data_IF_840757758347
#
_entry.id   IF_840757758347
#
_cell.length_a   1.000
_cell.length_b   1.000
_cell.length_c   1.000
_cell.angle_alpha   90.00
_cell.angle_beta   90.00
_cell.angle_gamma   90.00
#
_symmetry.space_group_name_H-M   'P 1'
#
loop_
_entity.id
_entity.type
_entity.pdbx_description
1 polymer ?
#
# COMPACT_ATOMS: atom_id res chain seq x y z
N UNK A 1 4.56 -17.20 -30.16
CA UNK A 1 4.23 -16.72 -28.87
C UNK A 1 4.67 -18.27 -28.35
N UNK A 2 5.07 -18.27 -27.18
CA UNK A 2 5.50 -20.21 -26.61
C UNK A 2 4.14 -19.93 -26.14
N UNK A 3 3.15 -21.57 -25.99
CA UNK A 3 1.82 -21.62 -26.02
C UNK A 3 1.62 -21.72 -24.44
N UNK A 4 0.84 -21.32 -23.42
CA UNK A 4 0.51 -21.28 -22.26
C UNK A 4 0.41 -22.37 -21.48
N UNK A 5 1.18 -22.60 -20.57
CA UNK A 5 1.17 -23.98 -20.16
C UNK A 5 -0.48 -24.32 -19.40
N UNK A 6 -1.05 -25.35 -19.48
CA UNK A 6 -2.28 -25.93 -19.46
C UNK A 6 -2.82 -25.67 -17.78
N UNK A 7 -1.46 -26.13 -17.07
CA UNK A 7 -1.29 -25.34 -15.42
C UNK A 7 -0.09 -24.70 -15.06
N UNK A 8 -0.85 -24.76 -13.46
CA UNK A 8 0.25 -23.39 -13.17
C UNK A 8 0.49 -24.01 -11.62
N UNK A 9 1.60 -23.15 -10.84
CA UNK A 9 1.51 -23.17 -9.75
C UNK A 9 1.34 -22.23 -8.75
N UNK A 10 0.27 -22.64 -7.64
CA UNK A 10 -0.50 -21.48 -6.78
C UNK A 10 -0.50 -22.15 -5.58
N UNK A 11 -0.66 -21.06 -4.63
CA UNK A 11 -1.03 -21.55 -3.03
C UNK A 11 -2.47 -21.43 -2.97
N UNK A 12 -2.91 -22.66 -3.03
CA UNK A 12 -4.30 -22.68 -2.14
C UNK A 12 -4.55 -22.64 -0.91
N UNK A 13 -5.14 -21.49 -0.34
CA UNK A 13 -6.19 -21.60 0.63
C UNK A 13 -7.37 -22.12 1.30
N UNK A 14 -7.62 -23.18 1.65
CA UNK A 14 -8.84 -23.77 2.11
C UNK A 14 -9.45 -23.74 3.51
N UNK A 15 -8.43 -23.16 3.89
CA UNK A 15 -9.11 -22.55 5.35
C UNK A 15 -8.30 -21.24 6.20
N UNK A 16 -8.59 -20.68 6.81
CA UNK A 16 -8.05 -19.55 7.54
C UNK A 16 -6.44 -20.63 8.24
N UNK A 17 -5.18 -19.78 7.99
CA UNK A 17 -4.11 -20.76 8.45
C UNK A 17 -3.95 -21.79 7.58
N UNK A 18 -4.77 -22.75 6.59
CA UNK A 18 -4.16 -23.68 6.32
C UNK A 18 -4.07 -23.39 4.68
N UNK A 19 -3.15 -23.53 3.89
CA UNK A 19 -3.00 -23.62 2.56
C UNK A 19 -2.15 -24.59 2.24
N UNK A 20 -1.95 -25.40 1.02
CA UNK A 20 -0.78 -25.63 -0.02
C UNK A 20 -0.52 -25.09 -1.46
N UNK A 21 0.49 -25.87 -1.69
CA UNK A 21 1.06 -25.36 -3.47
C UNK A 21 0.56 -26.39 -4.08
N UNK A 22 -0.19 -25.79 -4.75
CA UNK A 22 -0.77 -27.19 -5.90
C UNK A 22 -0.85 -26.65 -7.53
N UNK A 23 -0.65 -27.44 -8.12
CA UNK A 23 -0.93 -27.41 -9.47
C UNK A 23 -2.44 -27.27 -10.24
N UNK A 24 -2.63 -26.03 -10.32
CA UNK A 24 -4.14 -25.55 -11.14
C UNK A 24 -4.20 -25.40 -12.37
N UNK A 25 -5.02 -25.30 -13.04
CA UNK A 25 -5.33 -24.86 -14.38
C UNK A 25 -4.81 -23.29 -14.19
N UNK A 26 -4.21 -23.04 -15.34
CA UNK A 26 -3.86 -21.18 -15.89
C UNK A 26 -5.75 -20.54 -16.21
N UNK A 27 -5.96 -19.45 -15.19
CA UNK A 27 -7.00 -18.85 -15.87
C UNK A 27 -7.15 -18.27 -17.07
N UNK A 28 -8.69 -18.97 -18.17
CA UNK A 28 -8.64 -18.11 -18.87
C UNK A 28 -8.66 -16.53 -19.13
N UNK A 29 -8.15 -16.20 -19.85
CA UNK A 29 -8.66 -14.72 -20.66
C UNK A 29 -9.96 -14.36 -21.38
N UNK A 30 -10.65 -13.02 -20.75
CA UNK A 30 -12.01 -13.07 -21.20
C UNK A 30 -12.08 -12.14 -21.21
N UNK A 31 -12.92 -11.41 -22.15
CA UNK A 31 -13.43 -9.52 -22.40
C UNK A 31 -13.02 -9.43 -21.16
N UNK A 32 -12.54 -7.75 -20.97
CA UNK A 32 -11.94 -7.24 -20.24
C UNK A 32 -11.29 -7.49 -19.04
N UNK A 33 -10.31 -8.47 -19.31
CA UNK A 33 -9.00 -8.83 -18.56
C UNK A 33 -7.92 -9.19 -19.34
N UNK A 34 -7.24 -9.50 -18.07
CA UNK A 34 -5.64 -9.53 -19.13
C UNK A 34 -4.88 -11.02 -17.96
N UNK A 35 -3.94 -11.93 -18.37
CA UNK A 35 -3.54 -12.52 -18.01
C UNK A 35 -1.97 -12.16 -17.37
N UNK A 36 -1.03 -12.06 -16.38
CA UNK A 36 -0.47 -11.75 -15.91
C UNK A 36 0.63 -12.94 -15.19
N UNK A 37 1.79 -13.09 -16.02
CA UNK A 37 2.68 -13.74 -15.00
C UNK A 37 3.97 -12.94 -14.23
N UNK A 38 3.34 -13.69 -12.90
CA UNK A 38 3.63 -13.17 -12.04
C UNK A 38 5.27 -12.97 -11.70
N UNK A 39 5.77 -11.98 -11.45
CA UNK A 39 7.66 -11.67 -10.92
C UNK A 39 7.72 -11.39 -9.49
N UNK A 40 6.59 -10.34 -9.05
CA UNK A 40 6.69 -10.00 -7.62
C UNK A 40 5.49 -9.92 -6.54
N UNK A 41 5.17 -10.56 -5.59
CA UNK A 41 3.90 -10.45 -4.93
C UNK A 41 4.37 -9.81 -3.48
N UNK A 42 3.79 -8.38 -2.80
CA UNK A 42 4.36 -8.39 -1.81
C UNK A 42 3.52 -9.55 -0.63
N UNK A 43 4.52 -9.48 0.08
CA UNK A 43 4.04 -10.30 1.65
C UNK A 43 3.94 -9.24 2.52
N UNK A 44 3.17 -8.52 3.19
CA UNK A 44 2.63 -6.92 3.90
C UNK A 44 3.22 -7.88 5.36
N UNK A 45 3.48 -6.88 6.02
CA UNK A 45 3.45 -7.31 7.92
C UNK A 45 2.61 -7.48 8.64
N UNK A 46 1.13 -7.60 7.90
CA UNK A 46 0.24 -7.60 8.57
C UNK A 46 -0.29 -9.13 7.68
N UNK A 47 0.12 -9.90 7.25
CA UNK A 47 -0.05 -10.96 6.59
C UNK A 47 -0.47 -12.21 7.04
N UNK A 48 0.11 -12.09 7.85
CA UNK A 48 0.23 -13.37 9.08
C UNK A 48 -1.98 -13.22 9.99
N UNK A 49 -2.25 -12.05 10.17
CA UNK A 49 -3.64 -12.02 10.04
C UNK A 49 -4.48 -11.98 9.14
N UNK A 50 -3.90 -11.82 7.77
CA UNK A 50 -4.69 -11.93 6.88
C UNK A 50 -5.10 -13.46 6.57
N UNK A 51 -3.71 -14.04 6.43
CA UNK A 51 -3.87 -15.61 6.38
C UNK A 51 -4.33 -16.41 7.48
N UNK A 52 -4.31 -15.92 8.60
CA UNK A 52 -5.51 -16.24 9.49
C UNK A 52 -6.91 -15.92 9.90
N UNK A 53 -7.48 -15.15 9.20
CA UNK A 53 -8.58 -14.41 9.26
C UNK A 53 -8.87 -14.29 10.61
N UNK A 54 -7.57 -13.45 11.69
CA UNK A 54 -7.39 -13.23 12.72
C UNK A 54 -8.47 -12.14 13.16
N UNK A 55 -9.25 -11.87 12.35
CA UNK A 55 -9.79 -10.09 12.23
C UNK A 55 -11.15 -9.85 11.35
N UNK A 56 -11.89 -9.71 11.50
CA UNK A 56 -13.58 -9.71 11.02
C UNK A 56 -13.27 -9.16 9.74
N UNK A 57 -12.43 -7.90 9.00
CA UNK A 57 -12.30 -7.07 8.19
C UNK A 57 -11.92 -8.21 7.17
N UNK A 58 -10.56 -9.33 7.45
CA UNK A 58 -10.82 -10.40 6.48
C UNK A 58 -11.20 -11.74 6.11
N UNK A 59 -12.02 -11.53 4.99
CA UNK A 59 -13.03 -12.36 4.79
C UNK A 59 -12.73 -12.76 3.74
N UNK A 60 -12.46 -14.27 3.81
CA UNK A 60 -12.26 -14.30 2.05
C UNK A 60 -13.03 -15.65 1.78
N UNK A 61 -13.74 -15.85 0.72
CA UNK A 61 -14.04 -16.92 0.12
C UNK A 61 -12.72 -18.06 0.01
N UNK A 62 -13.02 -19.78 0.78
CA UNK A 62 -12.70 -20.53 0.51
C UNK A 62 -12.95 -21.53 -0.19
N UNK A 63 -11.98 -22.37 -1.28
CA UNK A 63 -10.54 -22.18 -0.93
C UNK A 63 -10.50 -20.95 -2.28
N UNK A 64 -9.07 -20.34 -2.19
CA UNK A 64 -8.76 -19.34 -2.30
C UNK A 64 -7.29 -19.59 -2.68
N UNK A 65 -6.80 -18.28 -3.53
CA UNK A 65 -5.40 -18.26 -3.67
C UNK A 65 -5.41 -16.71 -2.84
N UNK A 66 -4.10 -16.50 -2.15
CA UNK A 66 -3.85 -15.66 -1.04
C UNK A 66 -2.82 -15.08 -2.14
N UNK A 67 -2.80 -12.93 -1.20
CA UNK A 67 -2.04 -12.36 -1.57
C UNK A 67 -2.22 -10.83 -2.68
N UNK A 68 -2.11 -10.18 -2.77
CA UNK A 68 -2.72 -9.06 -2.96
C UNK A 68 -1.90 -7.99 -4.03
N UNK A 69 -0.96 -7.41 -4.16
CA UNK A 69 -0.36 -6.39 -4.79
C UNK A 69 0.81 -7.42 -5.53
N UNK A 70 1.41 -6.96 -7.03
CA UNK A 70 2.17 -7.85 -7.41
C UNK A 70 2.20 -6.81 -8.61
N UNK A 71 3.48 -7.33 -9.12
CA UNK A 71 4.32 -6.92 -10.60
C UNK A 71 4.48 -7.72 -11.48
N UNK A 72 4.20 -7.64 -12.90
CA UNK A 72 4.73 -8.80 -13.90
C UNK A 72 4.65 -8.66 -15.03
N UNK A 73 4.28 -9.72 -16.04
CA UNK A 73 4.58 -9.53 -17.51
C UNK A 73 2.81 -9.56 -18.47
N UNK A 74 2.29 -9.03 -19.09
CA UNK A 74 1.64 -9.83 -19.21
C UNK A 74 1.77 -10.77 -20.48
N UNK A 75 0.90 -11.69 -20.58
CA UNK A 75 1.29 -12.83 -21.34
C UNK A 75 0.17 -13.03 -22.32
N UNK A 76 -1.46 -12.77 -21.86
CA UNK A 76 -2.32 -12.79 -22.46
C UNK A 76 -3.31 -11.25 -22.20
N UNK A 77 -3.92 -11.13 -23.54
CA UNK A 77 -4.70 -9.96 -23.60
C UNK A 77 -6.38 -10.71 -24.05
N UNK A 78 -7.44 -9.77 -22.54
CA UNK A 78 -8.81 -9.62 -23.76
C UNK A 78 -9.11 -9.33 -25.00
N UNK A 79 -10.02 -9.72 -25.87
CA UNK A 79 -10.27 -8.55 -27.13
C UNK A 79 -10.67 -7.55 -27.50
N UNK A 80 -10.77 -6.85 -26.50
CA UNK A 80 -11.23 -5.57 -26.08
C UNK A 80 -10.05 -4.78 -25.33
N UNK A 81 -8.75 -5.56 -24.66
CA UNK A 81 -7.82 -4.51 -24.86
C UNK A 81 -7.54 -3.65 -25.78
N UNK A 82 -7.28 -2.37 -25.04
CA UNK A 82 -6.77 -1.28 -26.76
C UNK A 82 -5.24 -0.64 -26.33
N UNK A 83 -4.98 -1.15 -25.14
CA UNK A 83 -3.65 -0.21 -24.60
C UNK A 83 -2.61 -0.97 -24.36
N UNK A 84 -2.90 -2.19 -23.45
CA UNK A 84 -2.10 -3.34 -23.17
C UNK A 84 -2.18 -4.78 -24.16
N UNK A 85 -0.64 -4.75 -23.74
CA UNK A 85 -0.17 -5.75 -24.88
C UNK A 85 0.54 -6.79 -24.41
N UNK A 86 1.17 -7.96 -24.88
CA UNK A 86 1.93 -8.94 -24.50
C UNK A 86 3.17 -8.83 -24.11
N UNK A 87 4.10 -9.24 -23.36
CA UNK A 87 4.93 -8.59 -23.02
C UNK A 87 5.28 -7.51 -22.38
N UNK A 88 4.11 -6.61 -22.13
CA UNK A 88 4.50 -5.48 -21.01
C UNK A 88 4.56 -5.73 -19.56
N UNK A 89 6.19 -5.58 -19.19
CA UNK A 89 5.62 -5.37 -17.90
C UNK A 89 4.62 -4.23 -17.04
N UNK A 90 3.90 -4.78 -15.60
CA UNK A 90 2.69 -4.29 -15.65
C UNK A 90 2.81 -4.33 -13.67
N UNK A 91 2.44 -3.76 -13.29
CA UNK A 91 1.88 -3.69 -11.62
C UNK A 91 -0.10 -4.23 -11.92
N UNK A 92 -0.30 -4.87 -11.15
CA UNK A 92 -1.64 -5.12 -10.64
C UNK A 92 -1.88 -5.04 -8.84
N UNK A 93 -3.13 -3.90 -9.44
CA UNK A 93 -3.59 -3.17 -8.07
C UNK A 93 -4.45 -4.69 -7.74
N UNK A 94 -4.39 -4.47 -5.81
CA UNK A 94 -5.36 -5.63 -5.03
C UNK A 94 -6.57 -4.75 -4.97
N UNK A 95 -6.63 -3.54 -5.30
CA UNK A 95 -8.01 -2.63 -5.45
C UNK A 95 -8.87 -2.48 -6.17
N UNK A 96 -10.23 -3.60 -6.42
CA UNK A 96 -10.94 -3.72 -7.33
C UNK A 96 -12.51 -3.14 -6.42
N UNK A 97 -13.00 -2.72 -8.09
CA UNK A 97 -14.44 -1.96 -7.85
C UNK A 97 -15.27 -2.88 -9.10
N UNK A 98 -16.49 -2.75 -8.70
CA UNK A 98 -17.49 -3.47 -9.55
C UNK A 98 -17.78 -1.95 -10.65
N UNK A 99 -17.69 -2.51 -11.90
CA UNK A 99 -17.88 -1.73 -13.06
C UNK A 99 -19.46 -1.15 -13.21
N UNK A 100 -20.17 -2.00 -13.02
CA UNK A 100 -21.86 -1.14 -13.06
C UNK A 100 -22.02 -0.62 -11.45
N UNK A 101 -21.03 -1.10 -10.41
CA UNK A 101 -21.61 -0.28 -9.20
C UNK A 101 -20.53 0.25 -8.67
N UNK A 102 -19.85 1.41 -8.94
CA UNK A 102 -18.58 1.89 -8.40
C UNK A 102 -18.57 1.81 -6.60
N UNK A 103 -19.89 1.78 -5.54
CA UNK A 103 -19.83 1.73 -4.25
C UNK A 103 -19.07 0.14 -3.77
N UNK A 104 -19.45 -0.79 -4.53
CA UNK A 104 -18.97 -2.02 -4.38
C UNK A 104 -17.95 -2.12 -4.48
N UNK A 105 -16.84 -2.45 -3.84
CA UNK A 105 -15.00 -2.69 -4.03
C UNK A 105 -14.86 -4.06 -2.99
N UNK A 106 -13.47 -4.52 -3.21
CA UNK A 106 -12.81 -5.83 -2.69
C UNK A 106 -11.46 -5.39 -2.63
N UNK A 107 -10.78 -6.20 -1.90
CA UNK A 107 -9.04 -5.85 -1.94
C UNK A 107 -8.73 -7.49 -2.49
N UNK A 108 -8.82 -8.43 -3.31
CA UNK A 108 -8.02 -9.33 -3.87
C UNK A 108 -7.11 -9.78 -2.50
N UNK A 109 -6.72 -10.85 -2.59
CA UNK A 109 -6.06 -11.46 -1.41
C UNK A 109 -6.23 -11.11 -0.13
N UNK A 110 -6.89 -9.55 -0.09
CA UNK A 110 -7.00 -9.16 1.42
C UNK A 110 -8.69 -9.75 1.93
N UNK A 111 -9.55 -9.22 1.22
CA UNK A 111 -11.22 -9.20 1.87
C UNK A 111 -11.92 -8.99 0.69
N UNK A 112 -13.34 -10.07 0.89
CA UNK A 112 -14.09 -10.06 0.10
C UNK A 112 -15.19 -9.19 -0.30
N UNK A 113 -14.87 -8.45 0.95
CA UNK A 113 -15.92 -7.20 1.37
C UNK A 113 -16.83 -7.98 1.96
N UNK A 114 -18.25 -6.80 2.56
CA UNK A 114 -18.75 -7.39 4.07
C UNK A 114 -20.08 -7.12 3.18
N UNK A 115 -21.05 -7.63 1.73
CA UNK A 115 -22.15 -7.49 0.92
C UNK A 115 -21.61 -8.27 0.06
N UNK A 116 -23.23 -8.98 -0.10
CA UNK A 116 -23.20 -10.09 -1.17
C UNK A 116 -22.48 -9.37 -2.14
N UNK A 117 -23.23 -8.55 -2.76
CA UNK A 117 -22.45 -7.94 -3.65
C UNK A 117 -21.44 -8.21 -4.30
N UNK A 118 -20.47 -7.34 -2.95
CA UNK A 118 -18.99 -7.77 -2.73
C UNK A 118 -18.29 -9.08 -3.08
N UNK A 119 -19.26 -9.92 -2.40
CA UNK A 119 -18.47 -11.72 -2.47
C UNK A 119 -19.00 -12.29 -3.46
N UNK A 120 -19.83 -11.71 -4.14
CA UNK A 120 -20.22 -12.08 -5.70
C UNK A 120 -18.84 -11.31 -6.29
N UNK A 121 -18.57 -10.50 -6.51
CA UNK A 121 -17.43 -9.28 -7.36
C UNK A 121 -16.22 -9.99 -6.96
N UNK A 122 -15.97 -10.50 -5.65
CA UNK A 122 -14.45 -11.67 -5.19
C UNK A 122 -14.57 -12.96 -5.90
N UNK A 123 -16.37 -13.64 -5.65
CA UNK A 123 -16.03 -15.17 -6.62
C UNK A 123 -15.67 -14.95 -8.55
N UNK A 124 -15.96 -14.13 -8.53
CA UNK A 124 -16.20 -14.15 -10.09
C UNK A 124 -14.42 -13.74 -10.61
N UNK A 125 -13.48 -13.39 -9.63
CA UNK A 125 -12.63 -13.67 -9.80
C UNK A 125 -11.64 -14.71 -9.52
N UNK A 126 -11.62 -16.02 -10.69
CA UNK A 126 -11.20 -16.83 -10.50
C UNK A 126 -9.40 -16.88 -9.89
N UNK A 127 -9.31 -17.86 -8.84
CA UNK A 127 -7.66 -18.29 -8.54
C UNK A 127 -7.39 -16.91 -7.77
N UNK A 128 -8.10 -16.25 -7.11
CA UNK A 128 -8.02 -14.82 -6.69
C UNK A 128 -6.68 -14.21 -6.30
N UNK A 129 -5.72 -14.88 -5.79
CA UNK A 129 -4.29 -14.25 -5.33
C UNK A 129 -3.14 -13.99 -6.60
N UNK A 130 -2.28 -13.26 -5.50
CA UNK A 130 -0.95 -12.87 -6.54
C UNK A 130 0.31 -14.28 -5.97
N UNK A 131 -0.36 -14.82 -4.83
CA UNK A 131 0.74 -15.95 -4.81
C UNK A 131 0.38 -17.22 -5.66
N UNK A 132 1.16 -16.95 -6.86
CA UNK A 132 0.41 -17.82 -7.78
C UNK A 132 1.36 -17.08 -9.34
N UNK A 133 1.61 -18.38 -10.27
CA UNK A 133 2.73 -18.08 -10.85
C UNK A 133 2.37 -16.87 -11.89
N UNK A 134 0.69 -17.28 -12.66
CA UNK A 134 -0.35 -16.56 -13.36
C UNK A 134 -1.82 -15.86 -12.69
N UNK A 135 -1.98 -14.91 -13.00
CA UNK A 135 -3.04 -13.84 -12.64
C UNK A 135 -3.92 -13.62 -13.49
N UNK A 136 -5.49 -13.67 -13.51
CA UNK A 136 -5.83 -12.75 -14.17
C UNK A 136 -6.64 -11.63 -13.57
N UNK A 137 -6.64 -10.42 -14.49
CA UNK A 137 -7.22 -9.32 -13.51
C UNK A 137 -8.17 -8.27 -14.33
N UNK A 138 -9.01 -7.69 -14.51
CA UNK A 138 -9.72 -6.63 -14.98
C UNK A 138 -8.60 -5.37 -15.66
N UNK A 139 -8.93 -5.27 -17.06
CA UNK A 139 -8.23 -4.40 -17.43
C UNK A 139 -7.84 -3.00 -16.70
N UNK A 140 -8.59 -2.61 -15.57
CA UNK A 140 -8.91 -1.31 -15.19
C UNK A 140 -8.00 -1.34 -13.72
N UNK A 141 -7.76 -2.68 -13.68
CA UNK A 141 -6.60 -2.73 -12.15
C UNK A 141 -5.33 -2.98 -12.36
N UNK A 142 -4.96 -2.81 -13.92
CA UNK A 142 -3.57 -3.33 -14.45
C UNK A 142 -3.17 -1.99 -15.07
N UNK A 143 -1.67 -1.44 -14.33
CA UNK A 143 -0.76 -0.39 -14.58
C UNK A 143 0.14 -0.35 -15.79
N UNK A 144 0.09 -0.01 -16.59
CA UNK A 144 2.11 -0.27 -17.20
C UNK A 144 3.00 0.82 -16.75
N UNK A 145 4.35 0.02 -16.57
CA UNK A 145 5.09 0.35 -15.95
C UNK A 145 6.30 0.68 -17.26
N UNK A 146 7.00 2.28 -16.95
CA UNK A 146 8.05 2.53 -18.25
C UNK A 146 9.24 1.28 -17.31
N UNK A 147 9.43 0.25 -17.92
CA UNK A 147 11.28 -0.38 -17.89
C UNK A 147 11.67 -0.08 -17.94
N UNK A 148 12.09 0.72 -19.41
CA UNK A 148 13.80 1.43 -19.54
C UNK A 148 13.82 2.48 -18.29
N UNK A 149 12.70 3.09 -18.12
CA UNK A 149 12.64 4.41 -17.19
C UNK A 149 13.37 3.68 -16.04
N UNK A 150 12.18 2.58 -15.60
CA UNK A 150 12.48 2.24 -13.85
C UNK A 150 13.82 1.65 -13.57
N UNK A 151 14.27 0.33 -14.65
CA UNK A 151 15.33 -0.49 -14.15
C UNK A 151 16.58 0.05 -15.15
N UNK A 152 16.80 0.35 -16.46
CA UNK A 152 17.36 1.35 -17.59
C UNK A 152 18.49 1.65 -16.09
N UNK A 153 20.18 1.75 -16.62
CA UNK A 153 20.76 2.76 -15.87
C UNK A 153 20.75 4.20 -15.71
N UNK A 154 21.43 4.86 -14.91
CA UNK A 154 21.31 6.49 -14.97
C UNK A 154 21.51 7.13 -16.39
N UNK A 155 22.79 6.37 -16.70
CA UNK A 155 23.48 6.16 -18.01
C UNK A 155 22.86 6.53 -19.51
N UNK A 156 21.72 5.70 -19.39
CA UNK A 156 20.49 5.52 -20.22
C UNK A 156 19.46 5.88 -20.01
N UNK A 157 19.44 7.43 -19.00
CA UNK A 157 17.84 8.13 -18.62
C UNK A 157 17.42 6.90 -17.78
N UNK A 158 17.49 5.89 -16.92
CA UNK A 158 16.55 4.91 -16.31
C UNK A 158 17.27 5.35 -14.70
N UNK A 159 16.46 4.86 -13.64
CA UNK A 159 16.15 5.29 -11.97
C UNK A 159 17.35 4.17 -11.76
N UNK A 160 17.19 2.85 -12.11
CA UNK A 160 18.23 1.73 -11.61
C UNK A 160 17.59 1.00 -10.50
N UNK A 161 16.19 0.99 -10.55
CA UNK A 161 15.36 -0.47 -9.56
C UNK A 161 15.58 -1.32 -10.22
N UNK A 162 15.13 -2.28 -9.32
CA UNK A 162 14.98 -4.01 -9.06
C UNK A 162 13.70 -3.95 -9.22
N UNK A 163 12.83 -4.85 -9.83
CA UNK A 163 11.28 -5.46 -9.82
C UNK A 163 10.68 -5.07 -8.35
N UNK A 164 11.53 -5.90 -7.30
CA UNK A 164 11.13 -5.96 -5.85
C UNK A 164 11.47 -4.63 -5.47
N UNK A 165 11.46 -3.68 -5.81
CA UNK A 165 11.69 -2.50 -5.02
C UNK A 165 10.10 -1.73 -5.16
N UNK A 166 9.62 -1.96 -6.60
CA UNK A 166 8.81 -1.79 -6.74
C UNK A 166 7.10 -1.99 -6.11
N UNK A 167 7.27 -2.73 -5.74
CA UNK A 167 5.91 -3.53 -4.69
C UNK A 167 5.69 -2.83 -3.31
N UNK A 168 5.94 -1.41 -3.27
CA UNK A 168 5.84 -0.46 -2.04
C UNK A 168 4.82 0.24 -2.63
N UNK A 169 4.96 0.44 -4.55
CA UNK A 169 3.86 1.22 -5.15
C UNK A 169 2.38 1.51 -4.72
N UNK A 170 1.79 -0.05 -4.07
CA UNK A 170 0.39 0.11 -3.88
C UNK A 170 0.25 1.02 -2.32
N UNK A 171 1.22 0.56 -1.48
CA UNK A 171 0.74 1.92 0.07
C UNK A 171 1.22 2.97 -0.54
N UNK A 172 2.22 2.92 -1.49
CA UNK A 172 2.47 5.25 -1.82
C UNK A 172 1.10 5.41 -2.62
N UNK A 173 0.28 4.47 -3.40
CA UNK A 173 -1.04 4.67 -3.54
C UNK A 173 -2.01 5.28 -2.59
N UNK A 174 -2.22 4.54 -1.74
CA UNK A 174 -3.25 4.77 -0.74
C UNK A 174 -3.04 6.46 -0.19
N UNK A 175 -2.02 6.19 0.73
CA UNK A 175 -1.80 7.62 1.09
C UNK A 175 -1.00 9.22 0.23
N UNK A 176 -1.18 8.53 -0.89
CA UNK A 176 -1.21 9.86 -2.12
C UNK A 176 -2.84 10.02 -2.29
N UNK A 177 -3.78 9.35 -1.93
CA UNK A 177 -4.97 9.04 -1.83
C UNK A 177 -5.46 9.99 -0.78
N UNK A 178 -5.11 9.64 0.29
CA UNK A 178 -5.27 10.43 1.70
C UNK A 178 -4.80 11.70 1.37
N UNK A 179 -3.57 12.25 0.82
CA UNK A 179 -3.02 13.70 0.69
C UNK A 179 -3.79 14.28 -0.49
N UNK A 180 -3.68 13.68 -1.45
CA UNK A 180 -4.62 14.21 -2.54
C UNK A 180 -5.84 14.75 -1.48
N UNK A 181 -6.94 13.72 -1.16
CA UNK A 181 -8.06 14.45 -0.54
C UNK A 181 -8.32 15.28 0.38
N UNK A 182 -7.07 15.80 1.15
CA UNK A 182 -6.74 16.73 2.02
C UNK A 182 -6.33 18.04 1.17
N UNK A 183 -6.04 17.93 0.22
CA UNK A 183 -5.41 18.83 -0.80
C UNK A 183 -4.49 19.40 -0.53
N UNK A 184 -3.15 18.25 0.08
CA UNK A 184 -1.84 18.69 0.73
C UNK A 184 -1.03 19.59 -0.58
N UNK A 185 -0.41 20.63 0.13
CA UNK A 185 0.11 21.57 -1.03
C UNK A 185 1.68 21.63 -0.93
N UNK A 186 2.78 21.80 -1.92
CA UNK A 186 3.85 22.04 -1.79
C UNK A 186 4.34 23.13 -0.87
N UNK A 187 5.04 22.83 0.37
CA UNK A 187 5.65 23.29 1.06
C UNK A 187 4.97 23.57 2.19
N UNK A 188 3.49 23.15 2.57
CA UNK A 188 2.93 22.61 3.47
C UNK A 188 3.77 21.86 4.95
N UNK A 189 3.06 22.25 6.20
CA UNK A 189 4.04 21.13 7.15
C UNK A 189 3.27 20.15 7.35
N UNK A 190 3.49 18.80 7.03
CA UNK A 190 2.65 17.53 7.28
C UNK A 190 3.17 16.79 8.47
N UNK A 191 2.48 16.38 9.52
CA UNK A 191 2.74 15.03 10.78
C UNK A 191 2.32 14.22 9.95
N UNK A 192 3.17 13.31 9.82
CA UNK A 192 2.58 11.73 9.77
C UNK A 192 3.08 10.62 10.96
N UNK A 193 1.87 10.15 11.25
CA UNK A 193 1.80 9.39 12.87
C UNK A 193 0.80 8.41 12.89
N UNK A 194 1.64 6.98 13.25
CA UNK A 194 2.98 6.87 13.31
C UNK A 194 3.78 7.10 11.68
N UNK A 195 5.07 6.97 11.55
CA UNK A 195 5.66 7.29 10.88
C UNK A 195 6.77 6.25 10.26
N UNK A 196 7.15 5.12 11.13
CA UNK A 196 7.61 4.58 10.80
C UNK A 196 7.22 2.55 10.66
N UNK A 197 6.16 2.71 9.69
CA UNK A 197 5.61 1.44 9.61
C UNK A 197 5.48 1.19 7.92
N UNK A 198 5.56 0.13 7.15
CA UNK A 198 5.33 -0.04 6.07
C UNK A 198 4.58 1.02 5.05
N UNK A 199 3.44 1.46 5.57
CA UNK A 199 2.72 2.26 4.86
C UNK A 199 2.80 3.73 5.79
N UNK A 200 3.40 4.34 6.74
CA UNK A 200 3.70 5.38 7.29
C UNK A 200 5.07 5.86 6.79
N UNK A 201 5.72 4.49 6.23
CA UNK A 201 7.16 5.30 5.42
C UNK A 201 6.72 5.33 4.02
N UNK A 202 5.98 4.40 3.55
CA UNK A 202 5.28 5.27 2.21
C UNK A 202 4.64 6.75 1.92
N UNK A 203 3.71 6.67 3.01
CA UNK A 203 3.47 8.40 3.70
C UNK A 203 4.65 9.50 3.48
N UNK A 204 5.75 9.43 4.24
CA UNK A 204 6.39 10.00 3.95
C UNK A 204 7.79 10.41 2.77
N UNK A 205 7.39 9.26 1.98
CA UNK A 205 8.18 9.36 0.56
C UNK A 205 7.36 9.74 -0.62
N UNK A 206 5.87 9.75 -0.17
CA UNK A 206 4.87 10.49 -0.84
C UNK A 206 4.65 12.09 -0.74
N UNK A 207 4.78 12.79 0.78
CA UNK A 207 4.60 13.70 0.96
C UNK A 207 6.28 14.47 0.68
N UNK A 208 7.29 14.04 0.78
CA UNK A 208 8.26 14.17 0.32
C UNK A 208 8.42 14.56 -1.10
N UNK A 209 7.72 13.63 -1.99
CA UNK A 209 7.34 14.17 -3.65
C UNK A 209 6.36 15.06 -3.57
N UNK A 210 5.52 15.06 -3.00
CA UNK A 210 4.78 16.20 -3.24
C UNK A 210 5.20 17.79 -2.67
N UNK A 211 6.41 17.49 -2.38
CA UNK A 211 7.18 18.90 -1.99
C UNK A 211 7.06 19.19 -0.46
N UNK A 212 6.40 18.54 0.38
CA UNK A 212 5.82 19.29 1.80
C UNK A 212 7.02 18.91 2.55
N UNK A 213 6.94 20.05 3.97
CA UNK A 213 7.81 20.02 5.24
C UNK A 213 6.98 18.57 6.14
N UNK A 214 7.72 17.77 6.56
CA UNK A 214 7.52 16.33 6.82
C UNK A 214 7.73 16.61 8.68
N UNK A 215 7.17 16.29 9.09
CA UNK A 215 7.64 16.11 10.70
C UNK A 215 7.23 14.64 11.22
N UNK A 216 7.72 13.65 10.80
CA UNK A 216 7.83 12.00 11.10
C UNK A 216 7.54 11.99 12.56
N UNK A 217 6.40 11.53 13.13
CA UNK A 217 6.68 10.90 14.27
C UNK A 217 6.53 9.43 14.74
N UNK A 218 7.16 8.89 15.65
CA UNK A 218 6.61 7.63 16.16
C UNK A 218 7.57 7.47 17.86
N UNK A 219 7.24 6.39 18.30
CA UNK A 219 7.84 5.58 18.93
C UNK A 219 9.45 4.88 18.98
N UNK A 220 9.74 4.81 17.52
CA UNK A 220 10.72 4.19 17.01
C UNK A 220 11.42 5.15 16.71
N UNK A 221 12.76 5.41 17.61
CA UNK A 221 13.91 6.38 17.94
C UNK A 221 15.14 5.61 15.91
N UNK A 222 15.00 4.68 16.16
CA UNK A 222 15.66 4.06 14.97
C UNK A 222 15.45 4.31 14.07
N UNK A 223 14.15 4.36 13.55
CA UNK A 223 13.31 4.38 12.23
C UNK A 223 13.77 5.42 11.80
N UNK A 224 13.07 6.75 12.52
CA UNK A 224 13.01 8.39 12.73
C UNK A 224 14.12 8.50 12.28
N UNK A 225 15.50 8.13 12.59
CA UNK A 225 16.80 8.62 12.58
C UNK A 225 17.02 8.50 10.79
N UNK A 226 16.70 6.96 10.51
CA UNK A 226 16.72 6.65 9.02
C UNK A 226 15.85 7.41 8.14
N UNK A 227 15.03 7.78 8.37
CA UNK A 227 13.67 8.94 7.90
C UNK A 227 14.67 10.16 7.58
N UNK A 228 15.28 10.85 8.51
CA UNK A 228 15.69 11.70 8.65
C UNK A 228 16.73 11.82 7.74
N UNK A 229 17.84 10.87 7.87
CA UNK A 229 18.90 10.78 6.85
C UNK A 229 18.60 10.28 5.30
N UNK A 230 17.39 9.82 5.21
CA UNK A 230 16.90 9.79 3.75
C UNK A 230 16.74 10.84 3.33
N UNK A 231 15.89 11.67 4.01
CA UNK A 231 14.96 12.86 3.49
C UNK A 231 15.60 14.36 4.14
N UNK A 232 17.10 14.44 4.35
CA UNK A 232 17.98 15.90 4.67
C UNK A 232 16.97 17.00 4.52
N UNK A 233 16.48 17.94 4.95
CA UNK A 233 15.93 18.89 5.16
C UNK A 233 14.65 19.17 4.75
N UNK A 234 14.01 18.35 4.84
CA UNK A 234 12.89 18.00 4.47
C UNK A 234 12.00 16.70 5.32
N UNK A 235 12.76 16.57 6.38
CA UNK A 235 12.25 15.52 7.33
C UNK A 235 12.67 15.93 8.69
N UNK A 236 11.84 15.95 9.50
CA UNK A 236 12.57 16.39 11.05
C UNK A 236 11.14 15.31 11.47
N UNK A 237 12.21 15.16 13.03
CA UNK A 237 11.58 13.56 13.68
C UNK A 237 11.28 14.47 15.02
N UNK A 238 10.08 13.79 15.70
CA UNK A 238 9.50 13.62 16.56
C UNK A 238 9.27 12.16 17.45
N UNK A 239 10.38 11.90 18.55
CA UNK A 239 9.76 10.43 19.30
C UNK A 239 8.61 10.74 20.20
N UNK A 240 7.58 9.78 20.27
CA UNK A 240 6.19 10.02 20.64
C UNK A 240 6.46 9.41 22.51
N UNK A 241 6.29 10.22 22.84
CA UNK A 241 6.43 9.87 24.95
C UNK A 241 5.21 9.04 25.02
N UNK A 242 4.50 9.31 24.49
CA UNK A 242 2.49 9.09 25.02
C UNK A 242 1.80 10.16 25.98
N UNK A 243 2.63 11.16 26.17
CA UNK A 243 1.95 12.11 26.90
C UNK A 243 1.61 12.99 25.83
N UNK A 244 0.27 13.30 25.46
CA UNK A 244 -0.60 13.91 24.62
C UNK A 244 0.09 15.97 24.16
N UNK A 245 0.55 16.42 25.41
CA UNK A 245 0.66 18.15 25.35
C UNK A 245 2.26 18.00 24.78
N UNK A 246 3.24 17.09 25.47
CA UNK A 246 4.51 17.30 25.30
C UNK A 246 4.85 16.66 24.05
N UNK A 247 4.00 15.62 23.51
CA UNK A 247 4.33 15.21 22.00
C UNK A 247 3.48 16.07 21.09
N UNK A 248 2.57 17.00 21.62
CA UNK A 248 1.50 17.95 20.79
C UNK A 248 2.75 19.31 20.67
N UNK A 249 3.66 19.59 21.64
CA UNK A 249 4.23 20.66 21.80
C UNK A 249 5.84 20.23 20.63
N UNK A 250 6.03 19.34 20.69
CA UNK A 250 7.10 18.91 19.79
C UNK A 250 6.94 18.99 18.68
N UNK A 251 5.87 18.17 17.74
CA UNK A 251 4.71 18.58 16.69
C UNK A 251 4.92 20.05 16.15
N UNK A 252 4.63 20.77 17.06
CA UNK A 252 4.39 22.39 16.66
C UNK A 252 5.89 22.73 16.87
N UNK A 253 7.08 22.31 17.44
CA UNK A 253 7.95 22.90 17.65
C UNK A 253 8.80 23.50 16.29
N UNK A 254 8.20 22.89 15.04
CA UNK A 254 8.93 22.99 13.85
C UNK A 254 8.43 24.19 13.16
N UNK A 255 7.16 25.03 13.33
CA UNK A 255 6.13 26.05 13.12
C UNK A 255 4.97 25.04 12.60
N UNK A 256 4.11 26.20 11.89
CA UNK A 256 2.42 25.91 11.89
C UNK A 256 2.08 24.28 11.28
N UNK A 257 1.37 23.05 11.55
CA UNK A 257 1.24 21.84 11.45
C UNK A 257 -0.18 21.97 10.14
N UNK A 258 -0.04 22.54 9.06
CA UNK A 258 -1.23 22.75 8.34
C UNK A 258 -1.94 21.00 8.02
N UNK A 259 -1.19 19.91 7.74
CA UNK A 259 -2.02 18.52 7.89
C UNK A 259 -1.35 17.55 8.83
N UNK A 260 -2.47 16.21 8.86
CA UNK A 260 -2.05 15.55 9.81
C UNK A 260 -2.49 14.07 8.80
N UNK A 261 -1.12 13.29 8.66
CA UNK A 261 -1.89 11.80 8.31
C UNK A 261 -1.49 10.87 9.03
N UNK A 262 -2.66 10.31 9.60
CA UNK A 262 -2.52 9.31 10.41
C UNK A 262 -3.09 7.69 9.68
N UNK A 263 -1.46 6.94 10.21
CA UNK A 263 -1.04 5.96 9.08
C UNK A 263 -1.63 4.88 10.96
N UNK A 264 -2.22 5.13 11.48
CA UNK A 264 -1.92 4.21 12.62
C UNK A 264 -2.78 2.66 12.46
N UNK A 265 -1.90 2.07 12.93
CA UNK A 265 -2.42 0.46 12.66
C UNK A 265 -4.16 -0.08 13.76
N UNK A 266 -4.34 -1.20 13.68
CA UNK A 266 -5.37 -1.59 14.72
C UNK A 266 -4.63 -1.65 16.02
N UNK A 267 -3.49 -2.32 16.33
CA UNK A 267 -2.71 -2.25 17.84
C UNK A 267 -2.44 -1.13 18.06
N UNK A 268 -2.55 0.40 17.89
CA UNK A 268 -2.87 1.46 18.23
C UNK A 268 -4.43 2.14 18.38
N UNK A 269 -5.16 1.44 18.17
CA UNK A 269 -6.46 2.01 18.89
C UNK A 269 -6.51 2.59 20.45
N UNK A 270 -6.81 3.62 20.90
CA UNK A 270 -6.98 3.95 21.71
C UNK A 270 -5.48 4.76 22.39
N UNK A 271 -4.28 4.47 21.47
CA UNK A 271 -3.47 6.05 21.30
C UNK A 271 -3.68 6.47 21.50
N UNK A 272 -2.89 7.63 22.11
CA UNK A 272 -2.45 9.28 22.17
C UNK A 272 -2.18 10.10 20.81
N UNK A 273 -1.52 9.52 20.30
CA UNK A 273 -0.66 9.59 18.74
C UNK A 273 -1.51 10.49 18.15
N UNK A 274 -3.04 10.59 18.17
CA UNK A 274 -3.62 11.24 16.85
C UNK A 274 -4.22 12.34 17.88
N UNK A 275 -4.56 12.21 19.12
CA UNK A 275 -4.68 13.55 19.79
C UNK A 275 -3.59 14.54 20.28
N UNK A 276 -2.45 14.02 20.23
CA UNK A 276 -1.21 14.81 20.27
C UNK A 276 -1.08 15.65 18.91
N UNK A 277 -1.09 14.79 18.21
CA UNK A 277 -1.15 15.44 16.09
C UNK A 277 -2.45 16.24 16.20
N UNK A 278 -3.61 16.34 16.39
CA UNK A 278 -4.47 17.30 16.21
C UNK A 278 -4.29 18.49 17.05
N UNK A 279 -3.78 18.30 18.37
CA UNK A 279 -3.49 19.41 19.67
C UNK A 279 -2.06 20.25 18.74
N UNK A 280 -1.71 19.86 17.97
CA UNK A 280 -0.53 20.52 16.69
C UNK A 280 -1.03 21.52 15.93
N UNK A 281 -2.38 21.13 15.40
CA UNK A 281 -2.49 21.27 14.07
C UNK A 281 -3.03 23.06 13.99
N UNK A 282 -2.35 23.61 13.16
CA UNK A 282 -2.91 25.04 12.84
C UNK A 282 -4.30 25.28 12.95
N UNK A 283 -5.00 26.42 12.56
CA UNK A 283 -6.26 27.31 12.28
C UNK A 283 -6.47 26.53 10.77
N UNK A 284 -7.72 26.64 10.48
CA UNK A 284 -7.83 25.76 9.14
C UNK A 284 -7.14 24.72 8.52
N UNK A 285 -6.47 23.85 9.53
CA UNK A 285 -5.46 22.81 9.60
C UNK A 285 -6.61 21.26 8.96
N UNK A 286 -5.88 20.14 7.96
CA UNK A 286 -6.68 19.15 7.94
C UNK A 286 -6.06 17.77 8.47
N UNK A 287 -6.98 17.30 8.49
CA UNK A 287 -6.46 15.49 8.98
C UNK A 287 -7.07 14.27 7.63
N UNK A 288 -5.91 13.85 7.25
CA UNK A 288 -6.12 12.55 6.83
C UNK A 288 -5.89 10.90 7.57
N UNK A 289 -7.43 10.39 7.84
CA UNK A 289 -7.42 9.63 9.00
C UNK A 289 -7.77 8.41 7.64
N UNK A 290 -6.53 7.09 7.85
CA UNK A 290 -5.90 6.59 7.02
C UNK A 290 -6.01 4.83 7.83
N UNK A 291 -5.23 5.31 8.83
CA UNK A 291 -4.78 4.16 9.38
C UNK A 291 -6.55 3.23 10.24
N UNK A 292 -6.02 1.80 10.06
CA UNK A 292 -7.08 1.04 10.56
C UNK A 292 -7.19 0.88 11.83
N UNK A 293 -7.47 2.07 12.59
CA UNK A 293 -8.17 2.00 14.07
C UNK A 293 -9.02 2.13 13.82
N UNK A 294 -9.39 1.38 15.52
CA UNK A 294 -11.03 0.34 15.61
C UNK A 294 -11.93 1.19 16.71
N UNK A 295 -11.13 2.96 17.23
CA UNK A 295 -11.80 3.41 18.08
C UNK A 295 -13.21 3.54 17.67
N UNK A 296 -13.86 3.54 19.28
CA UNK A 296 -15.55 4.00 18.71
C UNK A 296 -16.03 5.51 18.78
N UNK A 297 -14.97 6.35 19.15
CA UNK A 297 -14.75 7.32 19.48
C UNK A 297 -13.72 8.34 18.70
N UNK A 298 -13.19 9.32 17.77
CA UNK A 298 -11.99 10.33 17.46
C UNK A 298 -12.02 11.14 18.31
N UNK A 299 -10.47 11.26 18.33
CA UNK A 299 -10.46 11.95 20.10
C UNK A 299 -10.23 13.27 19.74
N UNK A 300 -11.28 14.27 18.91
CA UNK A 300 -11.46 15.24 18.85
C UNK A 300 -11.60 16.12 19.43
N UNK A 301 -11.35 17.41 20.34
CA UNK A 301 -11.93 18.37 21.21
C UNK A 301 -13.10 19.36 20.37
N UNK A 302 -14.40 18.77 20.47
CA UNK A 302 -15.15 19.91 19.44
C UNK A 302 -15.20 21.14 19.40
N UNK A 303 -15.15 21.71 20.63
CA UNK A 303 -14.83 23.18 20.91
C UNK A 303 -13.82 23.62 19.95
N UNK A 304 -12.49 23.00 19.80
CA UNK A 304 -11.09 23.25 19.12
C UNK A 304 -11.19 23.17 17.42
N UNK A 305 -12.00 21.91 17.28
CA UNK A 305 -12.40 21.77 15.77
C UNK A 305 -13.23 22.85 15.01
N UNK A 306 -14.06 23.31 15.34
CA UNK A 306 -15.13 24.30 15.77
C UNK A 306 -14.38 25.57 15.20
N UNK A 307 -13.70 26.40 16.24
CA UNK A 307 -12.75 27.44 16.74
C UNK A 307 -11.87 28.02 15.60
N UNK A 308 -10.95 26.85 15.06
CA UNK A 308 -9.90 26.59 14.12
C UNK A 308 -10.67 25.83 13.06
N UNK A 309 -11.17 25.78 12.27
CA UNK A 309 -12.39 25.53 10.81
C UNK A 309 -11.29 24.03 10.81
N UNK A 310 -11.34 23.12 11.63
CA UNK A 310 -10.87 21.82 10.82
C UNK A 310 -11.46 21.30 10.05
N UNK A 311 -10.78 20.80 9.23
CA UNK A 311 -11.45 19.31 7.98
C UNK A 311 -10.91 17.81 8.48
N UNK A 312 -11.73 17.38 9.05
CA UNK A 312 -11.02 15.66 9.00
C UNK A 312 -11.63 14.67 8.25
N UNK A 313 -11.16 14.14 7.60
CA UNK A 313 -11.23 13.75 6.13
C UNK A 313 -10.88 11.76 6.17
N UNK A 314 -11.82 10.90 6.40
CA UNK A 314 -11.61 9.50 6.25
C UNK A 314 -11.39 9.25 4.54
N UNK A 315 -9.88 8.52 4.41
CA UNK A 315 -9.39 8.02 3.39
C UNK A 315 -9.18 6.83 3.20
N UNK A 316 -10.23 5.56 2.24
CA UNK A 316 -10.49 4.62 2.10
C UNK A 316 -9.80 4.27 0.46
N UNK A 317 -8.23 3.37 0.67
CA UNK A 317 -7.92 2.89 -0.75
C UNK A 317 -7.65 4.31 -0.99
N UNK A 318 -7.85 4.08 -3.10
CA UNK A 318 -7.30 5.39 -4.00
C UNK A 318 -8.04 4.70 -5.09
N UNK A 319 -8.18 5.85 -6.26
CA UNK A 319 -8.51 5.66 -7.31
C UNK A 319 -7.81 5.52 -8.22
N UNK A 320 -7.80 4.75 -9.42
CA UNK A 320 -7.14 4.56 -10.31
C UNK A 320 -6.26 5.52 -11.00
N UNK A 321 -6.28 7.21 -10.91
CA UNK A 321 -6.19 8.26 -11.21
C UNK A 321 -4.89 8.11 -9.84
N UNK A 322 -5.09 8.15 -8.79
CA UNK A 322 -4.42 8.56 -7.76
C UNK A 322 -3.25 7.24 -7.56
N UNK A 323 -3.33 6.41 -8.31
CA UNK A 323 -2.11 5.37 -8.66
C UNK A 323 -1.51 5.48 -9.81
N UNK A 324 -2.47 6.24 -11.42
CA UNK A 324 -1.79 6.87 -12.03
C UNK A 324 -0.61 7.88 -12.36
N UNK A 325 -1.02 8.72 -11.06
CA UNK A 325 0.03 9.70 -10.68
C UNK A 325 0.88 9.48 -9.32
N UNK A 326 0.94 8.22 -8.91
CA UNK A 326 2.17 8.01 -8.02
C UNK A 326 2.85 7.03 -9.28
N UNK A 327 3.05 6.47 -9.95
CA UNK A 327 3.25 6.09 -11.31
C UNK A 327 4.64 7.05 -11.97
N UNK A 328 3.43 7.78 -11.95
CA UNK A 328 4.33 9.34 -12.97
C UNK A 328 4.89 10.02 -12.12
N UNK A 329 5.12 9.89 -10.79
CA UNK A 329 5.76 10.53 -9.72
C UNK A 329 7.08 9.73 -9.55
N UNK A 330 7.03 8.11 -9.89
CA UNK A 330 7.89 7.15 -9.57
C UNK A 330 9.15 7.52 -10.90
N UNK A 331 8.25 7.42 -11.83
CA UNK A 331 8.77 7.37 -13.56
C UNK A 331 9.54 8.40 -13.74
N UNK A 332 8.92 9.79 -13.58
CA UNK A 332 9.99 11.18 -13.05
C UNK A 332 10.96 11.56 -12.25
N UNK A 333 11.12 9.75 -11.71
CA UNK A 333 12.38 10.22 -10.60
C UNK A 333 11.86 11.32 -9.13
N UNK A 334 10.79 11.97 -8.97
CA UNK A 334 10.74 12.41 -8.05
C UNK A 334 10.20 12.25 -6.80
N UNK A 335 9.64 10.62 -7.04
CA UNK A 335 9.54 9.99 -5.69
C UNK A 335 10.75 8.83 -5.78
N UNK A 336 11.25 8.61 -4.26
CA UNK A 336 12.61 7.70 -4.42
C UNK A 336 11.66 6.60 -4.24
N UNK A 337 11.91 5.25 -4.51
CA UNK A 337 11.60 4.02 -4.44
C UNK A 337 13.10 3.42 -3.97
N UNK A 338 12.74 1.86 -3.15
CA UNK A 338 13.64 0.76 -2.46
C UNK A 338 14.52 1.66 -1.88
N UNK A 339 16.38 1.09 -2.42
CA UNK A 339 17.40 1.39 -1.40
C UNK A 339 17.15 3.17 -1.02
N UNK A 340 16.98 3.66 -2.47
CA UNK A 340 17.18 5.47 -2.56
C UNK A 340 15.84 5.82 -0.96
N UNK A 341 14.87 5.08 -0.67
CA UNK A 341 14.02 5.59 0.20
C UNK A 341 14.19 4.98 1.42
N UNK A 342 15.18 4.00 1.30
CA UNK A 342 15.70 3.37 2.56
C UNK A 342 14.18 2.36 2.81
N UNK A 343 13.89 1.80 1.77
CA UNK A 343 13.55 0.35 1.33
C UNK A 343 14.47 -0.51 0.79
N UNK A 344 14.21 -1.63 1.86
CA UNK A 344 15.42 -2.71 1.63
C UNK A 344 14.43 -4.14 1.26
N UNK A 345 14.65 -4.74 0.48
CA UNK A 345 14.35 -6.23 0.15
C UNK A 345 15.17 -7.06 1.21
N UNK A 346 14.26 -7.70 2.29
CA UNK A 346 14.62 -8.87 3.66
C UNK A 346 14.19 -9.84 3.04
N UNK A 347 13.70 -10.08 2.10
CA UNK A 347 13.16 -11.66 1.80
C UNK A 347 13.10 -11.74 0.43
N UNK A 348 13.26 -12.80 -0.35
CA UNK A 348 12.49 -13.44 -1.56
C UNK A 348 12.24 -14.40 -1.51
N UNK A 349 10.89 -15.15 -1.21
CA UNK A 349 10.62 -16.37 -1.41
C UNK A 349 9.97 -17.11 -2.40
N UNK A 350 9.68 -18.45 -2.56
CA UNK A 350 8.81 -19.18 -3.63
C UNK A 350 7.55 -19.60 -2.81
N UNK A 351 6.78 -19.85 -3.99
CA UNK A 351 5.46 -20.67 -3.19
C UNK A 351 5.52 -21.46 -2.61
N UNK A 352 6.84 -22.52 -2.22
CA UNK A 352 6.87 -23.80 -1.19
C UNK A 352 7.21 -22.87 0.13
N UNK A 353 7.68 -22.05 0.08
CA UNK A 353 8.47 -20.73 1.26
C UNK A 353 7.32 -19.86 1.98
N UNK A 354 6.41 -20.26 1.34
CA UNK A 354 4.94 -19.24 2.05
C UNK A 354 5.61 -18.69 3.71
N UNK A 355 5.70 -19.95 4.28
CA UNK A 355 5.49 -19.92 5.91
C UNK A 355 6.63 -19.13 6.48
N UNK A 356 7.38 -19.11 6.20
CA UNK A 356 8.92 -18.79 6.39
C UNK A 356 8.75 -17.33 5.46
N UNK A 357 8.12 -16.78 4.88
CA UNK A 357 7.83 -15.64 4.12
C UNK A 357 7.00 -14.93 5.12
N UNK A 358 5.91 -15.62 5.50
CA UNK A 358 4.88 -14.61 6.81
C UNK A 358 6.18 -14.97 7.51
N UNK A 359 6.51 -15.40 8.32
CA UNK A 359 7.67 -15.38 9.49
C UNK A 359 8.63 -14.46 9.57
N UNK A 360 8.78 -14.31 8.97
CA UNK A 360 10.41 -13.14 8.17
C UNK A 360 9.51 -11.81 8.18
N UNK A 361 8.11 -11.76 7.76
CA UNK A 361 7.45 -10.28 7.40
C UNK A 361 6.75 -9.93 8.65
N UNK A 362 6.86 -10.63 9.66
CA UNK A 362 6.40 -10.17 10.65
C UNK A 362 8.19 -10.10 11.91
N UNK A 363 9.01 -10.76 11.84
CA UNK A 363 10.20 -10.68 12.42
C UNK A 363 10.63 -9.54 11.92
N UNK A 364 10.49 -8.66 10.07
CA UNK A 364 11.11 -7.60 10.38
C UNK A 364 10.01 -6.22 9.80
N UNK A 365 8.85 -6.81 10.85
CA UNK A 365 7.56 -5.19 10.76
C UNK A 365 8.71 -4.20 11.13
N UNK A 366 8.77 -3.26 10.39
CA UNK A 366 9.45 -2.26 10.42
C UNK A 366 9.90 -1.14 9.35
N UNK A 367 10.51 0.08 9.57
CA UNK A 367 10.42 1.07 8.89
C UNK A 367 11.38 0.52 7.53
N UNK A 368 10.62 0.42 5.98
CA UNK A 368 10.73 0.14 4.94
C UNK A 368 11.44 -1.15 4.60
N UNK A 369 10.90 -2.42 5.74
CA UNK A 369 11.02 -3.86 4.90
C UNK A 369 10.10 -4.23 3.93
N UNK A 370 10.89 -4.82 3.08
CA UNK A 370 9.93 -5.49 1.78
C UNK A 370 10.48 -6.95 1.80
N UNK A 371 9.37 -7.55 2.10
CA UNK A 371 9.29 -9.21 1.76
C UNK A 371 8.31 -9.43 0.42
N UNK A 372 8.87 -10.12 -0.29
CA UNK A 372 8.05 -10.67 -1.38
C UNK A 372 7.87 -12.03 -1.55
N UNK A 373 6.58 -13.07 -2.13
CA UNK A 373 7.01 -14.14 -3.54
C UNK A 373 7.21 -14.10 -4.93
N UNK A 374 8.34 -14.93 -5.49
CA UNK A 374 8.39 -14.74 -6.31
C UNK A 374 7.72 -16.12 -6.72
N UNK A 375 6.90 -16.24 -7.41
CA UNK A 375 6.06 -17.52 -7.90
C UNK A 375 6.89 -18.43 -8.88
#
# INVERSE_FOLDING_TARGET
>A
MASLPSTMRAIVQTAPGTATVESVPVPKVETGSALVKIEASLVHSNVANVFNASHAMFQLPYPTTPGSFGIGRVVAVGPDATTLREGQFVMVSAFIRSRDDPSVSIIRGVTAGWTPASQHLYKSLAGSGLFAEYVTAPLETIFRLDEARLFGSPEAGGLGYIPGELIVLPANAIVFAAMRKIALQPGERVVITPATGHYSTAAVDVAAALGARIVAASRNAAGLARLKETYPGVVETVQLTGDVQADSVGLAAFGPVDAVVDVSPPAATGAPNLAAALSSLRDGGRVALVGGREDETLPIPYFKAMINDWTIQGSYMYTREDLERVLRLAEAGLMKLGKKAGHVVQGVYGLDDLHAAIDKAVETAGPGSLIYIKP
#
